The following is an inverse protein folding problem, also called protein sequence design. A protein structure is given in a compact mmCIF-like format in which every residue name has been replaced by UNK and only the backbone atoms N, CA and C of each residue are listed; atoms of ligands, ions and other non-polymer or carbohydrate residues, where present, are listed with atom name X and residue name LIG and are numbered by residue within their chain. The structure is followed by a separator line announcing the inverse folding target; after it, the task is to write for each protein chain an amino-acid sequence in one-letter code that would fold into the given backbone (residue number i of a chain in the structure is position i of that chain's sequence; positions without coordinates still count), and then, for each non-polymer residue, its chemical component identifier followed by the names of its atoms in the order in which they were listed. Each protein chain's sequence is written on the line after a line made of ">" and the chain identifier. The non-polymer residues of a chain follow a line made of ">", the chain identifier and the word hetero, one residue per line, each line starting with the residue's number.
data_IF_045406569853
#
_entry.id   IF_045406569853
#
_cell.length_a   1.000
_cell.length_b   1.000
_cell.length_c   1.000
_cell.angle_alpha   90.00
_cell.angle_beta   90.00
_cell.angle_gamma   90.00
#
_symmetry.space_group_name_H-M   'P 1'
#
loop_
_entity.id
_entity.type
_entity.pdbx_description
1 polymer ?
#
# COMPACT_ATOMS: atom_id res chain seq x y z
N UNK A 1 -14.55 -15.99 1.23
CA UNK A 1 -13.14 -16.12 1.44
C UNK A 1 -12.51 -15.13 2.68
N UNK A 2 -12.27 -13.90 3.03
CA UNK A 2 -12.20 -13.85 3.91
C UNK A 2 -12.67 -13.88 5.19
N UNK A 3 -14.06 -13.76 4.93
CA UNK A 3 -14.76 -14.16 6.28
C UNK A 3 -14.75 -15.34 6.95
N UNK A 4 -14.65 -16.51 6.13
CA UNK A 4 -14.46 -17.78 6.39
C UNK A 4 -12.66 -18.02 6.92
N UNK A 5 -12.00 -17.77 6.33
CA UNK A 5 -10.56 -17.58 6.32
C UNK A 5 -10.22 -16.98 7.92
N UNK A 6 -10.84 -16.04 8.16
CA UNK A 6 -10.19 -15.41 9.32
C UNK A 6 -11.47 -15.21 10.24
N UNK A 7 -12.30 -15.73 10.45
CA UNK A 7 -13.74 -16.04 11.37
C UNK A 7 -13.94 -14.73 11.68
N UNK A 8 -14.17 -14.03 10.50
CA UNK A 8 -14.71 -12.84 10.77
C UNK A 8 -15.95 -12.60 9.99
N UNK A 9 -17.48 -11.95 10.50
CA UNK A 9 -18.40 -11.68 10.01
C UNK A 9 -18.72 -11.32 8.36
N UNK A 10 -18.97 -11.76 7.09
CA UNK A 10 -19.31 -11.33 6.01
C UNK A 10 -19.13 -9.74 5.85
N UNK A 11 -20.25 -9.42 6.26
CA UNK A 11 -20.48 -7.48 6.37
C UNK A 11 -19.01 -6.93 7.18
N UNK A 12 -18.59 -7.63 8.00
CA UNK A 12 -17.05 -6.76 8.70
C UNK A 12 -16.13 -6.87 7.87
N UNK A 13 -16.46 -7.66 6.91
CA UNK A 13 -14.68 -8.48 5.91
C UNK A 13 -15.13 -7.00 4.77
N UNK A 14 -16.56 -7.17 4.19
CA UNK A 14 -17.12 -6.50 3.31
C UNK A 14 -16.82 -5.22 3.00
N UNK A 15 -16.77 -4.16 4.71
CA UNK A 15 -16.31 -3.34 4.92
C UNK A 15 -15.30 -3.13 4.65
N UNK A 16 -14.66 -3.76 4.94
CA UNK A 16 -13.07 -3.40 4.88
C UNK A 16 -12.37 -3.39 3.13
N UNK A 17 -12.65 -4.52 2.42
CA UNK A 17 -12.77 -4.42 1.14
C UNK A 17 -13.16 -3.20 0.40
N UNK A 18 -14.73 -2.90 0.23
CA UNK A 18 -15.06 -1.64 -0.13
C UNK A 18 -14.40 -0.54 0.37
N UNK A 19 -14.04 -0.24 1.34
CA UNK A 19 -12.84 1.12 2.30
C UNK A 19 -11.66 1.02 0.87
N UNK A 20 -11.17 -0.49 1.08
CA UNK A 20 -9.96 -0.37 0.29
C UNK A 20 -10.02 -1.00 -1.35
N UNK A 21 -10.91 -0.38 -1.90
CA UNK A 21 -12.15 -0.92 -3.16
C UNK A 21 -11.42 -2.17 -4.01
N UNK A 22 -11.65 -3.50 -2.98
CA UNK A 22 -12.05 -4.37 -3.55
C UNK A 22 -10.59 -5.47 -3.50
N UNK A 23 -9.39 -4.98 -3.05
CA UNK A 23 -8.20 -5.34 -3.75
C UNK A 23 -7.68 -6.48 -2.36
N UNK A 24 -7.29 -5.55 -1.34
CA UNK A 24 -7.11 -6.28 -0.12
C UNK A 24 -7.33 -5.67 0.96
N UNK A 25 -6.82 -6.59 2.15
CA UNK A 25 -7.20 -5.89 3.55
C UNK A 25 -6.01 -5.29 4.31
N UNK A 26 -6.18 -4.46 4.96
CA UNK A 26 -4.83 -3.34 5.57
C UNK A 26 -4.48 -4.24 6.51
N UNK A 27 -2.93 -3.71 6.63
CA UNK A 27 -2.14 -4.48 8.01
C UNK A 27 -2.90 -4.28 8.94
N UNK A 28 -3.36 -3.08 9.49
CA UNK A 28 -4.07 -3.21 10.58
C UNK A 28 -5.26 -3.33 11.19
N UNK A 29 -5.75 -3.62 9.62
CA UNK A 29 -7.34 -4.89 10.22
C UNK A 29 -6.70 -6.30 10.53
N UNK A 30 -5.71 -6.98 9.48
CA UNK A 30 -5.36 -7.91 9.85
C UNK A 30 -4.63 -8.50 11.89
N UNK A 31 -4.29 -6.83 12.20
CA UNK A 31 -3.57 -6.79 12.98
C UNK A 31 -4.74 -7.04 14.24
N UNK A 32 -5.51 -6.08 13.94
CA UNK A 32 -6.52 -5.96 14.99
C UNK A 32 -7.71 -7.23 15.11
N UNK A 33 -7.83 -8.48 13.98
CA UNK A 33 -8.44 -9.49 13.50
C UNK A 33 -7.49 -10.21 14.33
N UNK A 34 -6.16 -10.22 14.39
CA UNK A 34 -5.50 -10.97 14.90
C UNK A 34 -5.69 -11.29 16.37
N UNK A 35 -5.80 -9.96 17.17
CA UNK A 35 -5.77 -9.97 18.72
C UNK A 35 -7.27 -9.84 19.31
N UNK A 36 -8.30 -9.82 18.14
CA UNK A 36 -9.47 -10.12 18.25
C UNK A 36 -9.95 -12.20 18.59
N UNK A 37 -9.03 -12.85 17.43
CA UNK A 37 -9.21 -14.06 17.27
C UNK A 37 -8.76 -14.42 18.77
N UNK A 38 -7.77 -13.99 18.84
CA UNK A 38 -6.60 -14.74 19.99
C UNK A 38 -7.60 -14.41 21.28
N UNK A 39 -8.12 -13.62 21.27
CA UNK A 39 -8.94 -12.59 22.99
C UNK A 39 -10.14 -13.94 22.88
N UNK A 40 -10.95 -14.05 21.67
CA UNK A 40 -11.96 -15.99 21.79
C UNK A 40 -11.41 -16.69 21.69
N UNK A 41 -9.88 -17.31 22.08
CA UNK A 41 -9.92 -18.28 21.61
C UNK A 41 -9.40 -19.11 20.42
N UNK A 42 -9.87 -18.23 19.56
CA UNK A 42 -10.07 -19.11 17.72
C UNK A 42 -8.29 -19.22 17.54
N UNK A 43 -7.39 -19.72 18.19
CA UNK A 43 -5.99 -20.14 17.49
C UNK A 43 -6.07 -20.27 16.12
N UNK A 44 -6.74 -20.99 15.76
CA UNK A 44 -6.94 -21.02 13.86
C UNK A 44 -7.29 -19.88 12.99
N UNK A 45 -8.54 -19.15 13.13
CA UNK A 45 -8.24 -17.84 12.74
C UNK A 45 -7.39 -16.95 12.95
N UNK A 46 -6.87 -16.85 14.47
CA UNK A 46 -5.98 -15.82 14.82
C UNK A 46 -3.81 -16.51 14.18
N UNK A 47 -4.07 -17.92 14.22
CA UNK A 47 -2.97 -18.22 13.47
C UNK A 47 -2.94 -17.52 11.67
N UNK A 48 -3.81 -17.76 10.94
CA UNK A 48 -4.41 -17.05 9.49
C UNK A 48 -3.95 -15.69 9.46
N UNK A 49 -4.73 -14.88 10.39
CA UNK A 49 -4.62 -13.59 10.66
C UNK A 49 -3.23 -12.96 10.90
N UNK A 50 -2.30 -13.84 11.61
CA UNK A 50 -0.66 -13.53 11.84
C UNK A 50 -0.28 -13.99 10.72
N UNK A 51 -0.14 -14.98 10.01
CA UNK A 51 0.66 -15.91 8.80
C UNK A 51 0.08 -14.54 7.53
N UNK A 52 -0.62 -14.45 8.05
CA UNK A 52 -0.88 -12.91 6.13
C UNK A 52 -0.27 -11.87 6.55
N UNK A 53 -0.53 -11.22 7.63
CA UNK A 53 0.41 -10.31 8.42
C UNK A 53 1.78 -10.14 8.50
N UNK A 54 2.52 -11.60 8.45
CA UNK A 54 3.67 -12.12 8.20
C UNK A 54 4.58 -11.99 6.99
N UNK A 55 3.50 -12.78 5.97
CA UNK A 55 3.22 -12.54 4.66
C UNK A 55 3.66 -11.31 3.89
N UNK A 56 2.86 -10.63 4.44
CA UNK A 56 3.17 -8.85 3.71
C UNK A 56 4.41 -8.37 4.38
N UNK A 57 4.64 -8.56 5.38
CA UNK A 57 6.14 -8.17 5.84
C UNK A 57 7.19 -8.51 4.67
N UNK A 58 7.14 -10.01 4.92
CA UNK A 58 8.40 -10.54 4.03
C UNK A 58 7.87 -10.11 1.98
N UNK A 59 6.97 -9.83 2.26
CA UNK A 59 6.95 -9.24 0.62
C UNK A 59 7.21 -7.97 0.57
N UNK A 60 7.14 -7.36 1.31
CA UNK A 60 7.90 -5.94 1.44
C UNK A 60 9.67 -5.71 1.54
N UNK A 61 9.44 -6.58 2.90
CA UNK A 61 11.49 -6.44 3.03
C UNK A 61 11.49 -7.69 3.56
N UNK A 62 12.20 -8.42 1.84
CA UNK A 62 12.58 -9.62 1.78
C UNK A 62 13.41 -9.96 3.21
N UNK A 63 14.73 -8.85 3.05
CA UNK A 63 16.04 -9.04 4.09
C UNK A 63 15.33 -8.89 5.54
N UNK A 64 14.26 -8.80 5.74
CA UNK A 64 13.37 -8.93 7.32
C UNK A 64 13.81 -10.21 7.46
N UNK A 65 14.31 -10.44 8.74
CA UNK A 65 14.18 -11.90 9.25
C UNK A 65 15.25 -12.68 9.11
N UNK A 66 15.24 -14.51 9.35
CA UNK A 66 15.71 -15.07 9.02
C UNK A 66 14.90 -16.29 7.87
N UNK A 67 14.72 -15.57 6.99
CA UNK A 67 13.86 -16.30 6.02
C UNK A 67 14.78 -16.85 4.38
N UNK A 68 13.98 -18.02 3.97
CA UNK A 68 14.90 -18.39 3.01
C UNK A 68 13.48 -18.57 1.53
N UNK A 69 13.39 -18.04 0.59
CA UNK A 69 12.74 -17.99 -0.73
C UNK A 69 12.47 -20.06 -0.98
N UNK A 70 11.17 -20.11 -1.33
CA UNK A 70 10.77 -20.97 -1.38
C UNK A 70 11.32 -22.12 -2.64
N UNK A 71 11.56 -20.87 -3.79
CA UNK A 71 11.45 -21.56 -4.84
C UNK A 71 10.22 -21.49 -5.87
N UNK A 72 9.02 -21.85 -4.70
CA UNK A 72 7.73 -22.20 -5.65
C UNK A 72 7.43 -20.60 -6.19
N UNK A 73 6.25 -20.87 -7.63
CA UNK A 73 6.11 -19.99 -8.35
C UNK A 73 4.63 -19.72 -7.68
N UNK A 74 4.56 -18.52 -7.42
CA UNK A 74 3.86 -17.62 -6.55
C UNK A 74 3.20 -16.09 -7.76
N UNK A 75 3.73 -16.23 -8.68
CA UNK A 75 3.85 -14.86 -9.33
C UNK A 75 2.57 -14.82 -10.34
N UNK A 76 2.10 -16.42 -11.18
CA UNK A 76 1.59 -16.60 -11.86
C UNK A 76 -0.41 -16.52 -11.15
N UNK A 77 -1.01 -15.54 -12.04
CA UNK A 77 -2.15 -14.92 -11.53
C UNK A 77 -3.16 -16.91 -11.44
N UNK A 78 -3.94 -17.47 -10.49
CA UNK A 78 -4.97 -18.40 -10.60
C UNK A 78 -4.15 -20.14 -11.05
N UNK A 79 -3.32 -19.93 -11.03
CA UNK A 79 -2.04 -21.05 -11.27
C UNK A 79 -1.09 -21.43 -10.18
N UNK A 80 -0.52 -20.19 -9.35
CA UNK A 80 0.53 -19.89 -8.73
C UNK A 80 -0.11 -20.34 -7.22
N UNK A 81 1.27 -21.04 -6.36
CA UNK A 81 0.91 -21.17 -5.69
C UNK A 81 0.77 -20.29 -4.43
N UNK A 82 -0.02 -19.70 -2.97
CA UNK A 82 -0.37 -19.17 -2.57
C UNK A 82 1.13 -18.45 -2.05
N UNK A 83 1.43 -17.13 -2.04
CA UNK A 83 2.05 -16.15 -1.88
C UNK A 83 2.97 -16.30 -0.48
N UNK A 84 2.31 -17.11 0.24
CA UNK A 84 2.30 -16.92 1.42
C UNK A 84 3.03 -18.44 2.13
N UNK A 85 3.31 -19.00 0.82
CA UNK A 85 4.06 -19.95 0.70
C UNK A 85 6.05 -20.09 -0.20
N UNK A 86 5.96 -18.65 -0.54
CA UNK A 86 7.23 -18.32 -1.11
C UNK A 86 8.18 -18.55 -0.15
N UNK A 87 7.85 -17.90 1.25
CA UNK A 87 8.93 -17.93 2.49
C UNK A 87 8.99 -19.12 3.17
N UNK A 88 10.02 -19.39 3.48
CA UNK A 88 10.10 -20.82 4.07
C UNK A 88 11.39 -20.07 5.10
N UNK A 89 10.82 -20.35 6.82
CA UNK A 89 11.45 -20.01 7.99
C UNK A 89 12.64 -20.48 7.74
N UNK A 90 13.45 -20.22 8.02
CA UNK A 90 15.03 -20.66 8.81
C UNK A 90 15.16 -20.38 10.25
N UNK A 91 14.89 -21.57 10.71
CA UNK A 91 15.28 -22.44 11.94
C UNK A 91 16.16 -21.64 12.55
N UNK A 92 16.09 -20.52 13.63
CA UNK A 92 16.79 -20.32 14.99
C UNK A 92 15.96 -19.16 15.61
N UNK A 93 16.60 -18.85 16.70
CA UNK A 93 16.72 -17.87 18.08
C UNK A 93 16.58 -16.59 17.67
N UNK A 94 16.06 -15.32 16.77
CA UNK A 94 16.41 -14.08 16.95
C UNK A 94 15.51 -13.55 17.54
N UNK A 95 15.94 -13.21 18.57
CA UNK A 95 14.95 -12.14 19.66
C UNK A 95 14.91 -10.93 19.44
N UNK A 96 13.60 -10.18 19.44
CA UNK A 96 12.97 -8.92 19.41
C UNK A 96 14.14 -7.96 19.58
N UNK A 97 15.31 -7.77 20.24
CA UNK A 97 16.17 -6.59 20.04
C UNK A 97 17.15 -7.01 18.92
N UNK A 98 16.93 -8.02 18.52
CA UNK A 98 18.20 -7.82 17.24
C UNK A 98 17.46 -7.45 16.01
N UNK A 99 16.09 -7.37 15.94
CA UNK A 99 15.17 -6.86 14.41
C UNK A 99 15.37 -5.08 14.63
N UNK A 100 15.19 -4.81 16.18
CA UNK A 100 15.37 -2.76 15.54
C UNK A 100 16.55 -2.41 14.85
N UNK A 101 17.90 -2.77 15.29
CA UNK A 101 18.84 -2.43 14.69
C UNK A 101 18.81 -2.50 13.19
N UNK A 102 18.54 -3.63 12.40
CA UNK A 102 17.93 -4.16 11.23
C UNK A 102 16.86 -3.48 10.11
N UNK A 103 15.67 -3.45 11.22
CA UNK A 103 14.39 -1.95 11.12
C UNK A 103 14.97 -0.70 10.96
N UNK A 104 15.55 -0.10 11.89
CA UNK A 104 16.61 0.94 11.84
C UNK A 104 17.41 1.37 10.71
N UNK A 105 18.40 0.42 10.31
CA UNK A 105 19.15 0.04 8.99
C UNK A 105 18.57 0.04 7.38
N UNK A 106 17.23 -0.16 7.78
CA UNK A 106 17.03 -0.35 6.22
C UNK A 106 16.70 1.26 5.35
N UNK A 107 17.03 0.99 3.97
CA UNK A 107 17.29 1.66 2.68
C UNK A 107 16.22 1.50 2.03
N UNK A 108 16.08 2.51 1.29
CA UNK A 108 14.45 2.28 -0.03
C UNK A 108 14.93 1.22 -0.53
N UNK A 109 15.93 0.82 -1.12
CA UNK A 109 16.37 -0.34 -2.14
C UNK A 109 16.55 -1.64 -1.18
N UNK A 110 16.78 -1.47 0.04
CA UNK A 110 15.85 -3.02 0.61
C UNK A 110 14.53 -2.80 0.79
N UNK A 111 13.70 -2.28 0.17
CA UNK A 111 12.42 -2.24 0.07
C UNK A 111 11.69 -2.60 -1.17
N UNK A 112 11.30 -3.61 -1.06
CA UNK A 112 10.01 -4.08 -2.36
C UNK A 112 8.72 -3.14 -2.56
N UNK A 113 8.93 -2.12 -3.41
CA UNK A 113 7.52 -1.04 -3.29
C UNK A 113 7.00 -2.06 -3.88
N UNK A 114 6.82 -2.57 -5.00
CA UNK A 114 5.85 -3.07 -5.75
C UNK A 114 5.56 -4.90 -6.23
N UNK A 115 5.93 -5.15 -4.71
CA UNK A 115 5.39 -6.65 -4.79
C UNK A 115 4.37 -7.62 -5.47
N UNK A 116 3.64 -6.76 -5.80
CA UNK A 116 2.37 -7.54 -6.49
C UNK A 116 2.46 -7.35 -7.55
N UNK A 117 3.13 -6.36 -8.80
CA UNK A 117 3.33 -5.99 -9.77
C UNK A 117 2.73 -6.80 -11.07
N UNK A 118 2.74 -8.19 -11.17
CA UNK A 118 2.50 -9.14 -11.64
C UNK A 118 0.97 -9.87 -11.76
N UNK A 119 -0.04 -8.96 -10.70
CA UNK A 119 -0.81 -9.25 -10.09
C UNK A 119 -2.08 -7.83 -10.70
N UNK A 120 -1.16 -7.10 -11.29
CA UNK A 120 -2.14 -5.67 -11.41
C UNK A 120 -2.75 -5.80 -12.37
N UNK A 121 -2.88 -7.13 -13.36
CA UNK A 121 -3.62 -7.16 -14.92
C UNK A 121 -5.10 -7.83 -14.34
N UNK A 122 -4.92 -8.18 -13.06
CA UNK A 122 -5.94 -8.63 -11.87
C UNK A 122 -6.77 -8.00 -10.86
N UNK A 123 -5.82 -6.82 -10.56
CA UNK A 123 -6.11 -5.76 -9.65
C UNK A 123 -6.21 -4.34 -10.49
N UNK A 124 -6.39 -3.89 -11.19
CA UNK A 124 -5.85 -2.25 -11.67
C UNK A 124 -5.45 -1.39 -10.66
N UNK A 125 -4.13 -0.74 -10.76
CA UNK A 125 -3.45 -0.34 -10.06
C UNK A 125 -4.52 0.96 -9.39
N UNK A 126 -4.90 0.65 -8.14
CA UNK A 126 -5.87 1.50 -7.03
C UNK A 126 -5.55 2.96 -7.61
N UNK A 127 -6.85 3.87 -7.67
CA UNK A 127 -6.38 5.47 -7.56
C UNK A 127 -5.45 6.21 -6.36
N UNK A 128 -5.14 5.40 -5.55
CA UNK A 128 -4.00 5.96 -4.19
C UNK A 128 -3.00 6.37 -4.66
N UNK A 129 -2.22 6.01 -5.93
CA UNK A 129 -1.03 6.73 -6.67
C UNK A 129 -1.71 8.25 -6.89
N UNK A 130 -2.85 8.56 -7.09
CA UNK A 130 -3.67 9.64 -7.44
C UNK A 130 -4.02 10.33 -6.57
N UNK A 131 -3.53 10.56 -5.53
CA UNK A 131 -3.73 11.39 -4.40
C UNK A 131 -3.09 12.83 -4.27
N UNK A 132 -4.10 13.47 -4.46
CA UNK A 132 -3.58 15.04 -4.86
C UNK A 132 -4.00 15.85 -3.48
N UNK A 133 -2.96 16.02 -2.91
CA UNK A 133 -3.26 16.90 -1.66
C UNK A 133 -1.91 16.63 -0.95
N UNK A 134 -1.47 16.76 0.86
CA UNK A 134 -0.60 16.44 1.31
C UNK A 134 -0.39 15.35 2.12
N UNK A 135 0.65 14.77 2.14
CA UNK A 135 1.54 13.80 2.67
C UNK A 135 1.82 13.93 3.62
N UNK A 136 1.41 13.14 5.37
CA UNK A 136 2.11 13.26 6.03
C UNK A 136 2.94 11.96 6.47
N UNK A 137 4.70 12.89 6.69
CA UNK A 137 5.44 11.85 7.49
C UNK A 137 6.17 12.23 8.41
N UNK A 138 7.01 12.39 8.90
CA UNK A 138 8.24 12.98 9.69
C UNK A 138 7.74 14.64 9.36
N UNK A 139 7.34 14.85 8.22
CA UNK A 139 7.11 16.18 7.78
C UNK A 139 6.08 16.03 6.22
N UNK A 140 5.55 17.41 6.75
CA UNK A 140 3.94 17.48 5.59
C UNK A 140 4.71 17.95 4.23
N UNK A 141 4.56 17.00 3.19
CA UNK A 141 4.75 17.39 1.88
C UNK A 141 3.78 17.72 0.61
N UNK A 142 3.43 18.35 0.03
CA UNK A 142 2.81 18.10 -0.94
C UNK A 142 2.99 17.34 -1.91
N UNK A 143 1.74 16.39 -2.53
CA UNK A 143 2.04 15.28 -2.83
C UNK A 143 0.63 15.50 -4.41
N UNK A 144 1.25 16.10 -5.04
CA UNK A 144 0.27 16.79 -6.55
C UNK A 144 0.83 15.83 -7.56
N UNK A 145 0.41 14.67 -7.85
CA UNK A 145 0.66 13.80 -9.18
C UNK A 145 -0.10 14.33 -10.31
N UNK A 146 -1.31 15.30 -10.49
CA UNK A 146 -1.62 16.06 -11.42
C UNK A 146 -0.35 17.09 -12.16
N UNK A 147 0.78 17.23 -11.24
CA UNK A 147 2.06 17.83 -12.02
C UNK A 147 3.17 16.87 -12.81
N UNK A 148 2.76 15.33 -12.53
CA UNK A 148 3.62 14.87 -12.95
C UNK A 148 2.75 13.89 -13.76
N UNK A 149 1.64 13.82 -14.11
CA UNK A 149 0.76 12.37 -14.41
C UNK A 149 1.30 11.81 -16.12
N UNK A 150 2.21 12.16 -16.89
CA UNK A 150 2.87 11.53 -17.87
C UNK A 150 3.98 10.71 -17.71
N UNK A 151 4.42 10.65 -16.06
CA UNK A 151 4.81 9.28 -15.36
C UNK A 151 4.23 8.07 -15.12
N UNK A 152 2.49 8.36 -15.13
CA UNK A 152 1.60 7.57 -15.57
C UNK A 152 1.16 6.66 -16.89
N UNK A 153 1.41 7.53 -17.96
CA UNK A 153 0.88 7.58 -18.86
C UNK A 153 -0.03 8.56 -19.79
N UNK A 154 -0.85 8.99 -18.74
CA UNK A 154 -0.94 10.32 -18.92
C UNK A 154 -1.06 11.48 -19.75
N UNK A 155 -1.28 12.30 -20.55
CA UNK A 155 -1.52 13.34 -20.72
C UNK A 155 -1.26 14.70 -20.04
N UNK A 156 -0.16 15.41 -19.73
CA UNK A 156 -0.02 16.42 -18.75
C UNK A 156 -0.63 17.72 -19.38
N UNK A 157 -1.08 18.44 -18.08
CA UNK A 157 -1.91 20.02 -18.27
C UNK A 157 -1.17 20.62 -17.50
N UNK A 158 -1.66 21.76 -17.33
CA UNK A 158 -1.05 22.79 -16.34
C UNK A 158 -1.91 22.89 -15.12
N UNK A 159 -0.79 22.47 -14.13
CA UNK A 159 -1.98 22.02 -12.99
C UNK A 159 -2.12 23.67 -12.45
N UNK A 160 -2.88 24.01 -11.29
CA UNK A 160 -3.44 24.94 -10.37
C UNK A 160 -2.08 25.71 -9.31
N UNK A 161 -1.39 26.45 -9.15
CA UNK A 161 -0.70 26.70 -8.17
C UNK A 161 -1.02 25.76 -7.00
N UNK A 162 -0.17 25.34 -6.12
CA UNK A 162 -0.17 24.22 -5.09
C UNK A 162 -0.98 24.78 -3.86
N UNK A 163 -1.91 24.29 -3.08
CA UNK A 163 -3.08 24.99 -2.27
C UNK A 163 -1.95 25.39 -0.74
N UNK A 164 -2.60 25.98 0.08
CA UNK A 164 -1.56 26.57 1.75
C UNK A 164 -1.86 25.08 1.84
N UNK A 165 -0.41 24.72 2.36
CA UNK A 165 -0.24 23.35 3.63
C UNK A 165 -1.22 23.48 4.27
N UNK A 166 -2.45 22.29 5.13
CA UNK A 166 -3.39 22.42 5.94
C UNK A 166 -2.77 22.11 7.18
N UNK A 167 -3.79 22.09 8.39
CA UNK A 167 -2.97 22.02 9.81
C UNK A 167 -3.08 20.26 9.64
N UNK A 168 -1.96 19.36 10.23
CA UNK A 168 -2.03 18.09 10.35
C UNK A 168 -3.23 17.15 10.74
N UNK A 169 -4.18 17.49 11.57
CA UNK A 169 -5.37 17.29 11.58
C UNK A 169 -6.69 17.25 10.73
N UNK A 170 -6.42 17.64 9.58
CA UNK A 170 -7.35 18.05 8.47
C UNK A 170 -6.33 17.21 7.18
N UNK A 171 -4.66 17.28 6.79
CA UNK A 171 -4.24 15.97 6.48
C UNK A 171 -4.40 14.58 6.64
N UNK A 172 -4.87 14.47 8.20
CA UNK A 172 -4.45 12.73 8.45
C UNK A 172 -6.37 12.53 7.65
N UNK A 173 -6.97 13.80 8.23
CA UNK A 173 -8.87 13.48 7.68
C UNK A 173 -9.06 13.44 6.34
N UNK A 174 -8.00 14.00 5.13
CA UNK A 174 -8.37 14.13 4.29
C UNK A 174 -7.69 13.13 3.26
N UNK A 175 -6.42 12.06 3.87
CA UNK A 175 -6.15 11.01 3.14
C UNK A 175 -6.75 10.25 3.76
N UNK A 176 -7.70 9.96 5.04
CA UNK A 176 -8.87 9.06 5.23
C UNK A 176 -9.90 8.96 4.38
N UNK A 177 -10.35 10.22 3.75
CA UNK A 177 -10.98 10.26 2.69
C UNK A 177 -11.50 10.60 1.59
N UNK A 178 -10.14 10.12 0.93
CA UNK A 178 -9.73 10.56 -0.54
C UNK A 178 -10.27 9.77 -1.30
N UNK A 179 -11.81 9.22 -1.34
CA UNK A 179 -12.19 8.59 -1.94
C UNK A 179 -12.79 8.67 -3.75
N UNK A 180 -12.62 10.11 -3.46
CA UNK A 180 -13.21 11.02 -4.90
C UNK A 180 -12.03 11.67 -5.29
N UNK A 181 -11.03 11.23 -6.26
CA UNK A 181 -9.95 12.36 -6.95
C UNK A 181 -9.45 11.84 -8.47
N UNK A 182 -9.51 11.01 -8.78
CA UNK A 182 -9.29 10.76 -9.89
C UNK A 182 -10.02 11.02 -10.88
N UNK A 183 -11.26 11.18 -10.88
CA UNK A 183 -12.08 11.58 -12.11
C UNK A 183 -11.71 13.08 -12.07
N UNK A 184 -11.42 13.95 -11.23
CA UNK A 184 -11.39 15.44 -10.96
C UNK A 184 -10.04 16.05 -11.60
N UNK A 185 -8.61 14.72 -11.36
CA UNK A 185 -7.57 15.36 -11.79
C UNK A 185 -7.67 15.01 -13.70
N UNK A 186 -8.38 14.56 -13.84
CA UNK A 186 -8.72 14.01 -15.75
C UNK A 186 -9.61 15.16 -16.26
N UNK A 187 -10.56 15.99 -15.72
CA UNK A 187 -11.15 16.87 -16.67
C UNK A 187 -11.20 18.36 -15.52
N UNK A 188 -11.13 19.49 -16.40
CA UNK A 188 -11.32 19.69 -17.34
C UNK A 188 -10.17 21.43 -18.02
N UNK A 189 -8.74 20.86 -17.86
CA UNK A 189 -8.31 22.27 -18.31
C UNK A 189 -7.03 22.38 -19.64
N UNK A 190 -6.95 23.46 -20.00
CA UNK A 190 -6.42 23.50 -21.35
C UNK A 190 -4.81 22.52 -21.59
N UNK A 191 -4.80 21.98 -22.51
CA UNK A 191 -3.37 21.37 -23.29
C UNK A 191 -2.12 22.25 -23.18
N UNK A 192 -1.05 21.63 -22.50
CA UNK A 192 0.23 22.71 -22.23
C UNK A 192 1.14 22.05 -23.43
N UNK A 193 1.21 23.04 -24.56
CA UNK A 193 1.95 23.10 -25.39
C UNK A 193 3.51 23.69 -25.36
N UNK A 194 3.66 24.22 -24.26
CA UNK A 194 5.02 24.54 -23.89
C UNK A 194 5.48 24.55 -22.70
N UNK A 195 7.01 24.50 -22.46
CA UNK A 195 7.24 24.70 -20.93
C UNK A 195 7.05 26.02 -20.10
N UNK A 196 7.04 27.00 -20.76
CA UNK A 196 6.79 28.20 -19.50
C UNK A 196 5.56 28.60 -19.57
N UNK A 197 5.11 27.73 -19.71
CA UNK A 197 3.08 27.76 -19.46
C UNK A 197 3.06 27.42 -17.84
N UNK A 198 3.93 26.55 -17.80
CA UNK A 198 3.57 26.35 -16.31
C UNK A 198 4.10 26.94 -14.97
N UNK A 199 3.75 26.66 -13.92
CA UNK A 199 3.93 27.33 -12.62
C UNK A 199 4.98 27.30 -11.94
N UNK A 200 5.53 28.33 -11.04
CA UNK A 200 7.17 28.58 -10.83
C UNK A 200 7.66 27.28 -10.08
N UNK A 201 6.65 26.28 -9.47
CA UNK A 201 6.74 25.63 -8.62
C UNK A 201 7.08 23.91 -9.64
N UNK A 202 6.97 23.86 -10.65
CA UNK A 202 6.90 22.82 -12.05
C UNK A 202 8.53 22.41 -11.74
N UNK A 203 8.10 21.12 -11.94
CA UNK A 203 9.67 20.65 -11.94
C UNK A 203 10.37 20.74 -13.31
N UNK A 204 11.42 21.22 -13.32
CA UNK A 204 11.51 21.40 -15.31
C UNK A 204 12.17 20.02 -15.81
N UNK A 205 11.96 20.11 -16.53
CA UNK A 205 13.07 18.71 -16.95
C UNK A 205 14.18 18.21 -17.35
#
# INVERSE_FOLDING_TARGET
>A
LAADLLGVNVQFAARETRKQRGGYVSQQWLFDNYIRQYSVKNYDCAARSYLLLLCWIHEYFPSLGRQAESGLDCDVPGTSFPRARRWRYRQGNVKLPEYRPVIDALTPDDVIWRPFQNHRAALPFDLVGMYSGYLRGCTVVPYLPERCIKQFGYVQYIPPPPPPAPTIAVVDSDWIGYDIVVDRIVQPTRPTTYAAKAAADYLSW
#
